data_IF_300259452464
#
_entry.id   IF_300259452464
#
_cell.length_a   1.000
_cell.length_b   1.000
_cell.length_c   1.000
_cell.angle_alpha   90.00
_cell.angle_beta   90.00
_cell.angle_gamma   90.00
#
_symmetry.space_group_name_H-M   'P 1'
#
loop_
_entity.id
_entity.type
_entity.pdbx_description
1 polymer ?
#
# COMPACT_ATOMS: atom_id res chain seq x y z
N UNK A 1 -44.72 53.29 -32.03
CA UNK A 1 -45.13 51.81 -32.13
C UNK A 1 -44.50 50.67 -31.29
N UNK A 2 -44.98 51.07 -29.86
CA UNK A 2 -46.51 50.91 -29.62
C UNK A 2 -46.82 49.06 -30.43
N UNK A 3 -47.63 48.22 -29.47
CA UNK A 3 -47.89 48.42 -28.10
C UNK A 3 -47.13 46.70 -27.64
N UNK A 4 -47.40 46.21 -26.74
CA UNK A 4 -47.84 47.06 -25.15
C UNK A 4 -47.32 45.96 -23.74
N UNK A 5 -48.03 46.33 -22.84
CA UNK A 5 -47.68 45.48 -21.49
C UNK A 5 -48.70 44.97 -20.96
N UNK A 6 -48.34 43.81 -19.32
CA UNK A 6 -49.33 44.22 -18.34
C UNK A 6 -47.93 42.97 -17.39
N UNK A 7 -48.66 43.20 -16.29
CA UNK A 7 -48.41 42.74 -14.73
C UNK A 7 -48.09 41.41 -14.69
N UNK A 8 -47.93 40.28 -13.82
CA UNK A 8 -47.16 41.08 -12.88
C UNK A 8 -47.35 40.49 -11.03
N UNK A 9 -46.83 40.22 -9.93
CA UNK A 9 -46.82 39.65 -8.79
C UNK A 9 -46.91 37.58 -8.24
N UNK A 10 -46.77 37.54 -7.16
CA UNK A 10 -47.64 36.51 -6.75
C UNK A 10 -46.61 34.91 -6.75
N UNK A 11 -45.93 35.10 -5.28
CA UNK A 11 -45.09 34.01 -4.76
C UNK A 11 -46.14 33.45 -3.53
N UNK A 12 -46.37 32.11 -2.90
CA UNK A 12 -46.40 31.61 -1.76
C UNK A 12 -45.17 30.46 -2.03
N UNK A 13 -44.68 30.10 -0.52
CA UNK A 13 -44.11 28.37 -0.10
C UNK A 13 -44.84 27.96 0.44
N UNK A 14 -44.95 26.64 0.13
CA UNK A 14 -45.35 25.06 1.02
C UNK A 14 -45.29 24.09 0.13
N UNK A 15 -45.01 23.05 0.53
CA UNK A 15 -44.06 22.29 1.81
C UNK A 15 -44.76 20.95 2.35
N UNK A 16 -43.51 19.97 1.54
CA UNK A 16 -42.73 18.66 2.51
C UNK A 16 -44.16 17.69 1.82
N UNK A 17 -43.70 16.28 2.11
CA UNK A 17 -43.91 15.31 2.23
C UNK A 17 -45.38 14.93 0.56
N UNK A 18 -45.30 13.41 0.34
CA UNK A 18 -44.61 12.23 0.79
C UNK A 18 -45.10 10.64 1.30
N UNK A 19 -45.51 10.06 0.04
CA UNK A 19 -45.75 8.89 0.16
C UNK A 19 -45.51 8.78 -1.19
N UNK A 20 -46.12 6.73 -2.03
CA UNK A 20 -45.67 5.85 -0.61
C UNK A 20 -46.62 4.43 -0.71
N UNK A 21 -46.38 3.59 -2.20
CA UNK A 21 -47.76 2.44 -2.40
C UNK A 21 -46.41 1.60 -2.58
N UNK A 22 -45.96 -0.15 -1.50
CA UNK A 22 -47.07 -0.91 -1.06
C UNK A 22 -47.79 -1.93 -2.54
N UNK A 23 -47.88 -3.17 -1.55
CA UNK A 23 -47.93 -3.57 -0.77
C UNK A 23 -47.82 -5.50 -1.30
N UNK A 24 -47.55 -6.53 -0.18
CA UNK A 24 -47.84 -7.92 -0.87
C UNK A 24 -47.31 -8.99 -0.36
N UNK A 25 -47.56 -10.18 0.54
CA UNK A 25 -48.06 -10.01 1.78
C UNK A 25 -47.94 -11.76 2.38
N UNK A 26 -48.36 -11.97 3.25
CA UNK A 26 -48.17 -12.97 4.10
C UNK A 26 -49.15 -13.87 4.19
N UNK A 27 -49.30 -15.35 5.07
CA UNK A 27 -48.80 -15.49 6.45
C UNK A 27 -48.94 -17.34 6.40
N UNK A 28 -48.75 -17.20 7.74
CA UNK A 28 -48.75 -17.58 9.03
C UNK A 28 -47.44 -18.50 9.22
N UNK A 29 -47.08 -18.73 10.95
CA UNK A 29 -48.15 -19.00 12.02
C UNK A 29 -46.15 -19.53 13.68
N UNK A 30 -47.15 -19.98 14.45
CA UNK A 30 -46.99 -20.16 15.63
C UNK A 30 -45.74 -20.88 15.23
N UNK A 31 -44.37 -21.32 16.87
CA UNK A 31 -44.63 -20.27 17.71
C UNK A 31 -44.06 -21.09 19.44
N UNK A 32 -43.64 -20.27 20.18
CA UNK A 32 -43.11 -20.64 21.58
C UNK A 32 -41.91 -21.40 21.83
N UNK A 33 -41.24 -20.89 22.78
CA UNK A 33 -40.07 -21.92 23.58
C UNK A 33 -38.99 -20.73 23.55
N UNK A 34 -38.21 -20.59 25.31
CA UNK A 34 -37.28 -19.92 25.69
C UNK A 34 -36.23 -20.79 26.37
N UNK A 35 -35.28 -20.45 26.78
CA UNK A 35 -34.06 -21.20 27.28
C UNK A 35 -32.71 -21.23 27.63
N UNK A 36 -32.33 -20.74 28.72
CA UNK A 36 -30.43 -20.94 29.17
C UNK A 36 -29.28 -20.70 28.20
N UNK A 37 -28.75 -19.79 28.85
CA UNK A 37 -26.94 -19.74 28.25
C UNK A 37 -26.80 -21.31 27.91
N UNK A 38 -25.39 -21.28 27.33
CA UNK A 38 -24.20 -21.70 27.65
C UNK A 38 -23.24 -21.19 27.38
N UNK A 39 -21.99 -21.10 27.84
CA UNK A 39 -20.72 -20.26 27.75
C UNK A 39 -20.26 -22.12 27.09
N UNK A 40 -19.78 -21.29 25.65
CA UNK A 40 -18.40 -22.47 25.06
C UNK A 40 -17.30 -21.94 24.75
N UNK A 41 -16.13 -22.10 25.20
CA UNK A 41 -14.73 -21.61 25.12
C UNK A 41 -14.41 -22.56 24.10
N UNK A 42 -13.84 -22.27 23.17
CA UNK A 42 -13.33 -23.18 21.48
C UNK A 42 -11.45 -22.87 21.23
N UNK A 43 -10.98 -23.72 21.21
CA UNK A 43 -9.86 -23.81 21.28
C UNK A 43 -8.28 -23.16 20.59
N UNK A 44 -7.20 -22.67 21.03
CA UNK A 44 -6.20 -22.60 20.29
C UNK A 44 -5.91 -23.60 18.71
N UNK A 45 -5.58 -23.07 17.65
CA UNK A 45 -5.16 -23.89 16.89
C UNK A 45 -3.96 -23.51 16.55
N UNK A 46 -3.30 -24.36 17.04
CA UNK A 46 -1.60 -24.42 17.06
C UNK A 46 -1.40 -25.14 15.83
N UNK A 47 -0.53 -24.62 14.78
CA UNK A 47 -0.81 -25.66 13.33
C UNK A 47 1.18 -24.94 13.13
N UNK A 48 1.86 -26.38 13.43
CA UNK A 48 3.67 -26.42 13.21
C UNK A 48 3.95 -25.89 11.61
N UNK A 49 5.18 -25.50 11.88
CA UNK A 49 6.17 -25.50 11.01
C UNK A 49 6.06 -26.72 9.77
N UNK A 50 6.59 -26.41 8.23
CA UNK A 50 7.19 -27.73 7.44
C UNK A 50 8.67 -27.68 7.66
N UNK A 51 8.94 -29.09 8.25
CA UNK A 51 10.81 -28.96 8.21
C UNK A 51 11.19 -29.23 6.38
N UNK A 52 12.70 -28.74 6.12
CA UNK A 52 12.86 -28.15 4.89
C UNK A 52 14.54 -28.48 5.27
N UNK A 53 15.25 -29.34 5.85
CA UNK A 53 16.51 -29.27 5.34
C UNK A 53 17.21 -30.76 5.57
N UNK A 54 17.95 -31.82 4.18
CA UNK A 54 18.32 -32.59 5.05
C UNK A 54 19.88 -32.34 4.74
N UNK A 55 20.67 -33.15 5.35
CA UNK A 55 22.38 -33.20 5.21
C UNK A 55 23.00 -32.23 5.09
N UNK A 56 24.08 -31.87 5.50
CA UNK A 56 25.45 -31.75 5.74
C UNK A 56 26.22 -32.91 6.57
N UNK A 57 27.32 -33.70 6.12
CA UNK A 57 27.83 -34.23 7.31
C UNK A 57 29.67 -33.65 7.47
N UNK A 58 29.83 -34.26 8.65
CA UNK A 58 30.90 -33.89 8.88
C UNK A 58 32.52 -34.12 8.61
N UNK A 59 33.26 -33.09 8.47
CA UNK A 59 34.57 -33.74 7.99
C UNK A 59 35.54 -33.02 9.30
N UNK A 60 36.53 -33.35 10.09
CA UNK A 60 37.57 -32.89 10.87
C UNK A 60 38.71 -32.00 10.98
N UNK A 61 38.68 -31.45 11.70
CA UNK A 61 40.15 -30.85 12.09
C UNK A 61 41.37 -29.99 11.84
N UNK A 62 41.60 -29.31 11.65
CA UNK A 62 42.82 -28.54 10.62
C UNK A 62 43.42 -27.10 12.04
N UNK A 63 43.53 -27.06 12.37
CA UNK A 63 43.57 -25.81 13.32
C UNK A 63 45.07 -24.83 12.70
N UNK A 64 44.65 -23.44 13.19
CA UNK A 64 45.51 -22.39 12.80
C UNK A 64 45.02 -21.14 13.85
N UNK A 65 45.84 -20.53 14.34
CA UNK A 65 45.62 -19.64 15.51
C UNK A 65 44.61 -18.42 15.11
N UNK A 66 43.46 -18.69 16.26
CA UNK A 66 42.65 -17.37 16.14
C UNK A 66 43.28 -16.40 16.75
N UNK A 67 43.12 -15.25 15.97
CA UNK A 67 43.49 -14.23 16.20
C UNK A 67 41.87 -13.49 16.39
N UNK A 68 41.49 -13.40 17.46
CA UNK A 68 40.23 -12.74 17.83
C UNK A 68 39.87 -11.76 17.06
N UNK A 69 38.73 -11.45 16.56
CA UNK A 69 38.22 -9.76 15.72
C UNK A 69 37.32 -9.06 16.46
N UNK A 70 38.45 -8.20 16.62
CA UNK A 70 38.01 -6.94 17.12
C UNK A 70 36.62 -6.57 17.61
N UNK A 71 35.93 -6.79 18.33
CA UNK A 71 34.93 -6.71 18.91
C UNK A 71 34.19 -5.24 18.81
N UNK A 72 33.20 -4.61 17.62
CA UNK A 72 32.85 -3.75 17.00
C UNK A 72 31.24 -3.76 17.28
N UNK A 73 30.96 -3.58 19.17
CA UNK A 73 29.90 -3.29 19.85
C UNK A 73 29.97 -1.84 19.98
N UNK A 74 30.87 -1.27 19.44
CA UNK A 74 30.12 0.29 18.67
C UNK A 74 29.19 0.20 18.14
N UNK A 75 27.60 1.03 18.13
CA UNK A 75 26.87 1.24 17.56
C UNK A 75 27.31 2.05 15.90
N UNK A 76 26.40 1.35 14.84
CA UNK A 76 27.80 1.98 13.84
C UNK A 76 26.77 3.67 13.66
N UNK A 77 27.60 4.44 14.18
CA UNK A 77 27.40 5.54 13.75
C UNK A 77 27.29 6.19 11.97
N UNK A 78 25.67 5.72 11.75
CA UNK A 78 25.41 6.08 10.34
C UNK A 78 24.15 6.94 10.34
N UNK A 79 24.21 7.90 9.34
CA UNK A 79 23.11 9.06 9.85
C UNK A 79 21.75 8.64 9.11
N UNK A 80 20.85 8.83 9.59
CA UNK A 80 19.71 9.08 9.08
C UNK A 80 19.09 9.35 7.85
N UNK A 81 19.11 8.48 6.87
CA UNK A 81 18.43 8.55 5.53
C UNK A 81 17.54 9.41 5.52
N UNK A 82 17.73 10.82 5.04
CA UNK A 82 16.58 11.71 4.35
C UNK A 82 16.05 11.94 3.21
N UNK A 83 17.12 11.48 2.56
CA UNK A 83 16.74 11.12 1.06
C UNK A 83 16.64 9.82 0.26
N UNK A 84 14.90 10.02 -0.23
CA UNK A 84 14.57 8.51 -0.90
C UNK A 84 13.71 8.41 -1.46
N UNK A 85 13.91 7.35 -2.35
CA UNK A 85 12.72 7.06 -3.45
C UNK A 85 12.22 5.74 -2.76
N UNK A 86 10.89 5.86 -2.72
CA UNK A 86 9.62 5.04 -2.58
C UNK A 86 9.13 4.29 -4.12
N UNK A 87 9.56 3.49 -4.56
CA UNK A 87 8.82 3.32 -5.47
C UNK A 87 7.36 2.19 -5.11
N UNK A 88 6.24 2.85 -5.26
CA UNK A 88 4.93 2.75 -4.43
C UNK A 88 4.05 1.62 -5.40
N UNK A 89 4.48 0.25 -5.38
CA UNK A 89 3.44 -0.76 -6.04
C UNK A 89 2.41 -0.93 -5.52
N UNK A 90 1.42 -1.18 -6.43
CA UNK A 90 0.08 -1.48 -6.14
C UNK A 90 -0.43 -2.70 -5.95
N UNK A 91 -1.12 -2.74 -4.45
CA UNK A 91 -1.98 -3.64 -3.69
C UNK A 91 -1.15 -4.53 -2.67
N UNK A 92 0.27 -4.00 -2.65
CA UNK A 92 1.60 -4.70 -1.84
C UNK A 92 1.66 -4.11 -0.14
N UNK A 93 0.30 -3.75 0.36
CA UNK A 93 0.05 -2.87 1.41
C UNK A 93 0.98 -1.61 1.88
N UNK A 94 1.72 -0.77 0.34
CA UNK A 94 2.48 -0.05 -0.14
C UNK A 94 1.57 1.30 0.77
N UNK A 95 0.78 1.63 1.05
CA UNK A 95 0.16 2.83 1.53
C UNK A 95 0.85 2.88 2.96
N UNK A 96 0.77 2.10 3.90
CA UNK A 96 1.49 1.57 4.89
C UNK A 96 2.91 2.47 5.39
N UNK A 97 3.56 1.50 4.31
CA UNK A 97 5.27 2.62 3.43
C UNK A 97 4.90 4.23 3.66
N UNK A 98 3.80 4.28 2.98
CA UNK A 98 3.77 5.82 2.37
C UNK A 98 3.37 6.64 3.68
N UNK A 99 2.10 6.53 4.91
CA UNK A 99 2.55 6.86 6.50
C UNK A 99 3.72 7.12 6.80
N UNK A 100 4.40 6.20 6.85
CA UNK A 100 5.05 6.00 7.93
C UNK A 100 6.40 7.41 7.28
N UNK A 101 6.41 7.16 5.87
CA UNK A 101 7.24 8.18 5.13
C UNK A 101 6.56 9.29 5.36
N UNK A 102 5.57 9.74 5.15
CA UNK A 102 4.55 11.34 5.45
C UNK A 102 5.22 11.74 6.98
N UNK A 103 5.21 10.72 8.09
CA UNK A 103 5.45 10.87 9.16
C UNK A 103 7.10 11.06 9.69
N UNK A 104 7.71 10.25 8.78
CA UNK A 104 9.34 10.56 9.04
C UNK A 104 9.77 12.14 8.29
N UNK A 105 9.35 12.10 7.04
CA UNK A 105 9.29 13.62 6.81
C UNK A 105 8.84 14.75 7.03
N UNK A 106 7.66 14.57 7.82
CA UNK A 106 6.65 15.54 8.28
C UNK A 106 7.80 15.93 9.53
N UNK A 107 7.68 15.39 10.61
CA UNK A 107 8.44 15.56 11.82
C UNK A 107 9.94 16.02 11.71
N UNK A 108 10.49 15.73 10.38
CA UNK A 108 11.70 16.90 10.08
C UNK A 108 12.41 17.64 9.31
N UNK A 109 10.90 17.98 8.71
CA UNK A 109 10.75 19.12 7.75
C UNK A 109 10.88 18.91 6.43
N UNK A 110 11.08 18.04 5.49
CA UNK A 110 11.49 17.25 4.87
C UNK A 110 10.30 18.08 3.29
N UNK A 111 11.13 18.15 2.37
CA UNK A 111 10.34 18.38 1.48
C UNK A 111 10.40 17.30 0.18
N UNK A 112 8.50 17.20 0.52
CA UNK A 112 8.27 16.06 -0.71
C UNK A 112 8.07 16.36 -2.21
N UNK A 113 8.11 15.41 -2.92
CA UNK A 113 7.67 15.42 -4.57
C UNK A 113 6.22 14.82 -4.26
N UNK A 114 5.39 16.22 -4.43
CA UNK A 114 4.22 15.42 -4.14
C UNK A 114 3.46 15.96 -5.56
N UNK A 115 2.18 14.94 -6.02
CA UNK A 115 1.54 14.71 -7.31
C UNK A 115 0.72 15.72 -7.02
N UNK A 116 0.12 16.96 -8.19
CA UNK A 116 -0.67 17.42 -8.18
C UNK A 116 -2.28 17.12 -8.20
N UNK A 117 -2.32 15.78 -7.79
CA UNK A 117 -3.70 14.69 -7.44
C UNK A 117 -2.98 13.85 -6.53
N UNK A 118 -3.71 12.77 -6.51
CA UNK A 118 -2.93 11.69 -5.29
C UNK A 118 -1.87 10.88 -6.23
N UNK A 119 -1.70 11.21 -7.40
CA UNK A 119 -0.66 10.04 -8.33
C UNK A 119 -0.03 10.82 -9.67
N UNK A 120 1.15 10.43 -9.64
CA UNK A 120 1.99 11.39 -11.45
C UNK A 120 1.97 11.05 -12.32
N UNK A 121 0.49 10.84 -12.81
CA UNK A 121 0.18 10.71 -13.90
C UNK A 121 -0.05 9.04 -14.97
N UNK A 122 -0.16 8.43 -13.77
CA UNK A 122 -0.04 6.82 -14.16
C UNK A 122 -1.39 6.68 -15.12
N UNK A 123 -1.87 5.76 -15.77
CA UNK A 123 -1.14 4.65 -16.24
C UNK A 123 0.59 5.09 -17.04
N UNK A 124 0.82 6.39 -17.36
CA UNK A 124 1.76 6.71 -18.23
C UNK A 124 3.02 6.40 -17.30
N UNK A 125 4.60 6.86 -18.17
CA UNK A 125 5.83 6.81 -17.10
C UNK A 125 5.23 7.94 -16.53
N UNK A 126 6.71 8.05 -15.57
CA UNK A 126 6.75 9.14 -14.25
C UNK A 126 7.36 9.72 -15.33
N UNK A 127 7.16 11.67 -14.62
CA UNK A 127 7.73 12.27 -15.49
C UNK A 127 8.27 13.74 -14.73
N UNK A 128 9.63 14.57 -14.22
CA UNK A 128 9.80 14.83 -13.45
C UNK A 128 8.70 16.05 -12.83
N UNK A 129 8.17 16.81 -14.72
CA UNK A 129 7.17 17.72 -14.71
C UNK A 129 5.93 17.66 -13.97
N UNK A 130 6.02 16.55 -13.72
CA UNK A 130 4.23 16.32 -13.33
C UNK A 130 4.43 16.26 -11.24
N UNK A 131 6.22 16.26 -10.86
CA UNK A 131 6.13 16.78 -9.55
C UNK A 131 5.80 18.44 -9.70
N UNK A 132 4.39 18.86 -8.62
CA UNK A 132 3.55 19.91 -7.88
C UNK A 132 4.78 21.13 -7.26
N UNK A 133 4.99 22.11 -8.26
CA UNK A 133 6.32 22.95 -7.73
C UNK A 133 7.78 22.64 -8.70
N UNK A 134 7.96 21.37 -8.89
CA UNK A 134 9.13 21.49 -10.29
C UNK A 134 9.52 22.49 -11.24
N UNK A 135 10.71 23.19 -11.00
CA UNK A 135 11.24 23.65 -11.87
C UNK A 135 12.57 22.95 -12.25
N UNK A 136 13.18 23.36 -13.11
CA UNK A 136 14.85 22.37 -13.99
C UNK A 136 15.55 23.60 -12.82
N UNK A 137 16.72 22.48 -12.44
CA UNK A 137 17.76 23.32 -11.48
C UNK A 137 17.00 24.05 -9.85
N UNK A 138 15.29 23.87 -9.96
CA UNK A 138 15.11 24.43 -8.72
C UNK A 138 15.60 23.54 -7.70
N UNK A 139 15.20 23.76 -6.29
CA UNK A 139 15.19 23.02 -5.11
C UNK A 139 14.72 21.85 -4.96
N UNK A 140 15.71 20.98 -5.03
CA UNK A 140 15.77 19.18 -4.44
C UNK A 140 14.47 18.84 -3.68
N UNK A 141 13.45 17.20 -4.44
CA UNK A 141 12.67 16.90 -2.95
C UNK A 141 13.26 15.72 -2.37
N UNK A 142 13.34 15.39 -0.87
CA UNK A 142 13.81 14.79 -0.27
C UNK A 142 13.03 13.14 -0.64
N UNK A 143 11.91 13.26 -0.45
CA UNK A 143 10.97 11.96 -0.59
C UNK A 143 10.07 12.20 -1.36
N UNK A 144 10.55 11.06 -2.39
CA UNK A 144 9.12 10.92 -3.53
C UNK A 144 8.54 9.69 -3.47
N UNK A 145 7.39 8.98 -2.73
CA UNK A 145 6.74 8.28 -2.43
C UNK A 145 5.17 8.06 -3.09
N UNK A 146 5.00 8.65 -3.63
CA UNK A 146 3.30 8.54 -4.35
C UNK A 146 3.28 7.66 -5.57
N UNK A 147 1.80 7.07 -6.19
CA UNK A 147 2.06 6.36 -6.92
C UNK A 147 2.31 6.88 -8.56
N UNK A 148 3.43 5.77 -8.75
CA UNK A 148 3.78 6.79 -10.90
C UNK A 148 4.16 5.19 -11.64
N UNK A 149 4.44 5.15 -12.63
CA UNK A 149 5.07 3.97 -13.02
C UNK A 149 6.66 4.38 -13.20
N UNK A 150 7.41 3.53 -13.06
CA UNK A 150 8.64 3.80 -12.71
C UNK A 150 9.09 4.72 -13.61
N UNK A 151 10.22 5.72 -13.86
CA UNK A 151 10.95 5.83 -15.18
C UNK A 151 12.22 6.37 -14.40
N UNK A 152 13.40 5.44 -14.53
CA UNK A 152 14.70 5.75 -13.54
C UNK A 152 15.49 7.14 -14.28
N UNK A 153 15.49 7.32 -15.47
CA UNK A 153 15.94 9.46 -16.01
C UNK A 153 14.95 10.45 -15.52
N UNK A 154 13.58 9.71 -15.58
CA UNK A 154 12.91 11.05 -15.10
C UNK A 154 13.22 11.06 -13.60
N UNK A 155 12.97 10.61 -12.79
CA UNK A 155 13.10 9.97 -11.16
C UNK A 155 14.35 10.79 -10.82
N UNK A 156 15.62 10.21 -11.25
CA UNK A 156 16.38 10.89 -11.33
C UNK A 156 16.99 12.56 -11.14
N UNK A 157 15.84 12.98 -12.96
CA UNK A 157 15.71 14.89 -12.71
C UNK A 157 14.90 15.69 -11.97
N UNK A 158 13.71 14.44 -11.63
CA UNK A 158 13.25 15.13 -10.11
C UNK A 158 13.95 15.41 -8.94
N UNK A 159 15.02 14.89 -8.94
CA UNK A 159 15.84 15.41 -7.53
C UNK A 159 16.24 13.88 -7.11
N UNK A 160 15.73 12.64 -7.44
CA UNK A 160 15.88 11.54 -6.28
C UNK A 160 17.06 11.08 -6.93
N UNK A 161 18.19 11.59 -7.50
CA UNK A 161 19.33 10.79 -7.88
C UNK A 161 20.80 10.91 -6.73
N UNK A 162 20.40 11.35 -5.43
CA UNK A 162 21.26 10.89 -4.35
C UNK A 162 20.34 10.22 -3.37
N UNK A 163 18.99 9.90 -3.70
CA UNK A 163 17.94 9.01 -2.82
C UNK A 163 18.08 7.62 -2.25
N UNK A 164 18.28 7.20 -1.33
CA UNK A 164 18.02 5.77 -1.03
C UNK A 164 16.45 5.10 -1.67
N UNK A 165 16.99 4.38 -2.77
CA UNK A 165 16.11 3.65 -3.77
C UNK A 165 15.37 2.67 -3.16
N UNK A 166 13.93 2.35 -2.86
CA UNK A 166 13.30 1.07 -2.17
C UNK A 166 12.02 0.48 -2.93
N UNK A 167 11.59 -0.41 -2.97
CA UNK A 167 10.07 -0.91 -3.37
C UNK A 167 9.33 -2.00 -2.36
N UNK A 168 8.16 -2.07 -2.67
CA UNK A 168 7.72 -3.49 -2.14
C UNK A 168 7.30 -4.02 -3.29
N UNK A 169 6.95 -5.51 -2.77
CA UNK A 169 6.27 -6.83 -3.78
C UNK A 169 6.01 -7.38 -2.75
N UNK A 170 4.69 -8.09 -3.69
CA UNK A 170 3.65 -9.21 -3.53
C UNK A 170 3.57 -10.28 -4.25
N UNK A 171 3.25 -11.40 -3.59
CA UNK A 171 3.15 -12.70 -4.08
C UNK A 171 1.91 -12.50 -5.41
N UNK A 172 2.20 -13.23 -6.55
CA UNK A 172 1.26 -12.57 -7.72
C UNK A 172 0.22 -13.01 -7.76
N UNK A 173 -0.03 -13.99 -7.23
CA UNK A 173 -1.05 -14.98 -7.10
C UNK A 173 -2.49 -14.18 -5.76
N UNK A 174 -1.85 -13.73 -4.80
CA UNK A 174 -2.40 -12.63 -4.05
C UNK A 174 -2.50 -11.58 -4.07
N UNK A 175 -1.36 -11.26 -5.06
CA UNK A 175 -1.59 -9.45 -5.59
C UNK A 175 -3.06 -9.78 -6.59
N UNK A 176 -3.04 -10.89 -7.27
CA UNK A 176 -4.02 -10.33 -9.21
C UNK A 176 -5.32 -11.22 -7.94
N UNK A 177 -5.53 -11.60 -7.22
CA UNK A 177 -7.02 -11.65 -6.43
C UNK A 177 -7.32 -10.16 -5.77
N UNK A 178 -6.40 -9.59 -4.93
CA UNK A 178 -6.25 -7.93 -4.40
C UNK A 178 -6.46 -7.06 -5.53
N UNK A 179 -5.91 -7.34 -6.42
CA UNK A 179 -6.39 -6.45 -7.59
C UNK A 179 -7.52 -6.74 -8.16
N UNK A 180 -7.91 -7.72 -8.49
CA UNK A 180 -9.62 -7.97 -9.45
C UNK A 180 -10.04 -7.63 -8.23
N UNK A 181 -10.36 -7.96 -6.51
CA UNK A 181 -11.13 -7.68 -6.03
C UNK A 181 -11.53 -5.84 -6.26
N UNK A 182 -10.04 -5.18 -6.43
CA UNK A 182 -10.40 -3.59 -6.03
C UNK A 182 -10.51 -2.95 -7.23
N UNK A 183 -10.21 -3.49 -8.53
CA UNK A 183 -9.86 -3.01 -9.88
C UNK A 183 -11.67 -3.45 -10.45
N UNK A 184 -12.27 -4.10 -10.20
CA UNK A 184 -13.39 -4.47 -11.04
C UNK A 184 -13.86 -3.53 -11.81
N UNK A 185 -14.00 -2.65 -10.89
CA UNK A 185 -14.90 -1.22 -11.17
C UNK A 185 -14.41 -0.49 -12.41
N UNK A 186 -13.18 -0.64 -12.38
CA UNK A 186 -11.84 0.61 -13.69
C UNK A 186 -11.06 -0.86 -14.52
N UNK A 187 -10.88 -1.84 -14.38
CA UNK A 187 -10.09 -3.00 -15.66
C UNK A 187 -11.24 -3.59 -15.76
N UNK A 188 -11.81 -3.23 -17.66
CA UNK A 188 -12.65 -3.93 -18.43
C UNK A 188 -12.67 -5.30 -18.08
N UNK A 189 -11.18 -5.96 -18.48
CA UNK A 189 -11.49 -7.51 -18.28
C UNK A 189 -11.84 -8.58 -17.40
N UNK A 190 -11.58 -7.29 -15.87
CA UNK A 190 -11.99 -8.23 -14.91
C UNK A 190 -13.76 -7.63 -14.78
N UNK A 191 -13.90 -6.77 -15.52
CA UNK A 191 -15.12 -6.61 -15.28
C UNK A 191 -16.41 -7.35 -15.85
N UNK A 192 -15.51 -7.51 -16.99
CA UNK A 192 -16.13 -8.52 -18.66
C UNK A 192 -16.53 -10.01 -17.99
N UNK A 193 -15.25 -10.20 -17.39
CA UNK A 193 -15.16 -11.67 -16.40
C UNK A 193 -16.25 -12.48 -15.54
N UNK A 194 -17.22 -11.31 -15.00
CA UNK A 194 -18.01 -11.35 -14.07
C UNK A 194 -17.14 -12.35 -12.27
N UNK A 195 -16.46 -12.95 -13.03
CA UNK A 195 -16.14 -14.01 -10.96
C UNK A 195 -14.21 -13.76 -11.14
N UNK A 196 -13.76 -14.25 -10.43
CA UNK A 196 -12.51 -14.40 -10.55
C UNK A 196 -12.06 -15.79 -11.23
N UNK A 197 -13.32 -16.71 -10.49
CA UNK A 197 -13.05 -18.32 -11.28
C UNK A 197 -13.10 -18.24 -12.51
N UNK A 198 -14.39 -17.18 -13.21
CA UNK A 198 -13.91 -17.03 -14.97
C UNK A 198 -13.52 -16.04 -15.36
N UNK A 199 -12.61 -15.58 -14.51
CA UNK A 199 -11.39 -14.74 -15.13
C UNK A 199 -10.31 -15.84 -15.66
N UNK A 200 -9.88 -16.38 -14.36
CA UNK A 200 -8.84 -18.11 -13.96
C UNK A 200 -9.18 -18.26 -15.06
N UNK A 201 -10.56 -19.17 -15.57
CA UNK A 201 -10.74 -19.95 -16.61
C UNK A 201 -10.28 -20.31 -18.26
N UNK A 202 -10.70 -18.98 -18.69
CA UNK A 202 -9.76 -17.99 -19.72
C UNK A 202 -9.31 -16.95 -19.50
N UNK A 203 -8.33 -16.42 -19.24
CA UNK A 203 -8.12 -14.35 -18.97
C UNK A 203 -8.22 -14.30 -20.00
N UNK A 204 -7.06 -14.78 -21.17
CA UNK A 204 -7.20 -14.37 -22.69
C UNK A 204 -8.37 -14.06 -23.46
N UNK A 205 -9.38 -14.61 -22.81
CA UNK A 205 -10.92 -13.94 -23.70
C UNK A 205 -11.22 -12.50 -23.23
N UNK A 206 -10.46 -12.50 -22.02
CA UNK A 206 -11.08 -10.80 -21.05
C UNK A 206 -10.18 -9.94 -21.59
N UNK A 207 -8.80 -9.94 -21.74
CA UNK A 207 -7.52 -9.11 -21.40
C UNK A 207 -7.30 -8.49 -22.69
N UNK A 208 -7.35 -7.65 -23.13
CA UNK A 208 -6.68 -6.59 -24.12
C UNK A 208 -5.53 -5.78 -23.28
N UNK A 209 -4.18 -5.58 -23.73
CA UNK A 209 -3.76 -4.72 -23.08
C UNK A 209 -3.31 -3.51 -24.15
N UNK A 210 -4.21 -3.12 -25.12
CA UNK A 210 -4.44 -1.91 -25.41
C UNK A 210 -5.35 -1.24 -24.56
N UNK A 211 -6.70 -1.78 -24.10
CA UNK A 211 -7.95 -1.18 -23.54
C UNK A 211 -7.66 -0.40 -21.96
N UNK A 212 -7.76 0.51 -21.86
CA UNK A 212 -7.74 1.89 -20.63
C UNK A 212 -8.07 0.86 -19.66
N UNK A 213 -6.79 0.56 -18.78
CA UNK A 213 -7.80 0.28 -17.53
C UNK A 213 -6.88 -1.31 -17.26
N UNK A 214 -7.11 -2.00 -18.12
CA UNK A 214 -6.16 -3.45 -18.53
C UNK A 214 -4.73 -3.81 -17.67
N UNK A 215 -4.14 -3.11 -17.48
CA UNK A 215 -2.42 -2.77 -16.77
C UNK A 215 -2.78 -3.69 -15.33
N UNK A 216 -3.84 -3.30 -14.66
CA UNK A 216 -4.63 -4.07 -13.33
C UNK A 216 -4.94 -5.15 -13.25
N UNK A 217 -4.91 -5.87 -14.81
CA UNK A 217 -5.44 -7.06 -14.75
C UNK A 217 -4.36 -8.16 -15.18
N UNK A 218 -3.06 -7.72 -15.90
CA UNK A 218 -1.98 -8.55 -16.33
C UNK A 218 -0.44 -7.94 -15.40
N UNK A 219 0.32 -8.45 -15.17
CA UNK A 219 1.87 -8.12 -14.70
C UNK A 219 2.16 -6.89 -14.01
N UNK A 220 1.38 -6.31 -12.98
CA UNK A 220 0.98 -5.19 -12.60
C UNK A 220 2.30 -4.97 -11.76
N UNK A 221 3.13 -5.46 -11.06
CA UNK A 221 4.21 -5.12 -10.72
C UNK A 221 5.48 -4.82 -11.86
N UNK A 222 5.46 -5.36 -12.81
CA UNK A 222 6.50 -5.00 -13.66
C UNK A 222 5.61 -4.02 -14.80
N UNK A 223 4.54 -3.69 -14.68
CA UNK A 223 4.22 -2.47 -15.38
C UNK A 223 4.55 -1.45 -14.46
N UNK A 224 4.03 -1.53 -12.69
CA UNK A 224 4.58 -0.16 -11.79
C UNK A 224 5.89 0.07 -11.82
N UNK A 225 7.02 -1.26 -12.14
CA UNK A 225 8.54 -1.27 -12.49
C UNK A 225 8.72 -0.57 -13.38
N UNK A 226 7.57 0.29 -14.19
CA UNK A 226 8.20 0.83 -15.31
C UNK A 226 8.38 0.26 -17.17
N UNK A 227 8.60 -1.01 -16.88
CA UNK A 227 8.81 -2.22 -17.95
C UNK A 227 8.09 -2.41 -18.58
N UNK A 228 8.54 -2.54 -20.23
CA UNK A 228 7.40 -3.29 -20.71
C UNK A 228 7.33 -4.54 -21.17
N UNK A 229 6.48 -5.40 -21.39
CA UNK A 229 6.94 -6.88 -21.50
C UNK A 229 7.63 -6.92 -22.75
N UNK A 230 8.54 -7.96 -22.54
CA UNK A 230 9.90 -8.27 -23.62
C UNK A 230 9.29 -8.16 -25.51
N UNK A 231 10.06 -7.42 -25.92
CA UNK A 231 9.74 -7.39 -27.57
C UNK A 231 9.52 -8.73 -28.39
N UNK A 232 10.39 -9.84 -27.40
CA UNK A 232 10.84 -10.86 -28.10
C UNK A 232 10.89 -12.23 -27.01
N UNK A 233 10.65 -13.55 -26.74
CA UNK A 233 10.30 -14.36 -25.80
C UNK A 233 11.58 -14.60 -25.36
N UNK A 234 12.57 -14.24 -24.41
CA UNK A 234 13.27 -14.57 -24.16
C UNK A 234 14.01 -14.22 -22.78
N UNK A 235 14.59 -15.43 -22.12
CA UNK A 235 14.80 -15.17 -20.52
C UNK A 235 15.68 -14.10 -20.08
N UNK A 236 16.53 -13.82 -21.64
CA UNK A 236 17.61 -12.68 -20.82
C UNK A 236 17.35 -11.24 -20.77
N UNK A 237 16.65 -11.04 -21.74
CA UNK A 237 16.07 -9.33 -21.66
C UNK A 237 14.95 -9.97 -20.00
N UNK A 238 14.36 -10.67 -19.17
CA UNK A 238 13.75 -10.52 -18.42
C UNK A 238 15.16 -10.70 -17.13
N UNK A 239 16.25 -11.42 -16.90
CA UNK A 239 17.42 -11.66 -16.41
C UNK A 239 18.11 -10.41 -16.36
N UNK A 240 18.09 -9.63 -17.27
CA UNK A 240 19.11 -8.36 -17.12
C UNK A 240 18.49 -7.22 -16.86
N UNK A 241 16.85 -7.20 -17.23
CA UNK A 241 15.66 -6.27 -16.23
C UNK A 241 15.78 -6.26 -15.33
N UNK A 242 16.03 -7.30 -14.42
CA UNK A 242 15.84 -7.77 -13.17
C UNK A 242 17.13 -7.49 -12.26
N UNK A 243 18.40 -7.91 -12.74
CA UNK A 243 19.72 -7.36 -12.82
C UNK A 243 19.45 -6.02 -12.27
N UNK A 244 18.87 -5.20 -13.51
CA UNK A 244 19.33 -3.78 -13.98
C UNK A 244 18.43 -3.30 -12.33
N UNK A 245 16.73 -4.15 -12.05
CA UNK A 245 16.44 -3.40 -10.61
C UNK A 245 17.20 -3.61 -9.32
N UNK A 246 17.89 -4.89 -9.18
CA UNK A 246 18.59 -4.85 -8.00
C UNK A 246 19.23 -3.64 -7.69
N UNK A 247 19.83 -3.64 -8.98
CA UNK A 247 21.42 -2.43 -8.65
C UNK A 247 20.41 -1.48 -8.58
N UNK A 248 19.16 -1.40 -9.17
CA UNK A 248 18.46 0.11 -8.98
C UNK A 248 18.07 0.11 -7.58
N UNK A 249 17.14 -0.67 -6.70
CA UNK A 249 16.60 -0.96 -5.60
C UNK A 249 17.10 -1.99 -4.51
N UNK A 250 17.85 -0.82 -4.10
CA UNK A 250 19.01 -2.21 -3.05
C UNK A 250 18.38 -2.93 -1.93
N UNK A 251 17.31 -2.59 -1.67
CA UNK A 251 16.05 -2.80 -0.80
C UNK A 251 14.90 -3.03 -1.88
N UNK A 252 14.30 -4.72 -1.41
CA UNK A 252 13.28 -4.80 -2.31
C UNK A 252 11.91 -5.39 -0.73
N UNK A 253 10.84 -4.92 -0.37
CA UNK A 253 10.21 -5.29 0.76
C UNK A 253 9.80 -6.63 0.45
N UNK A 254 8.77 -7.48 0.96
CA UNK A 254 7.80 -8.46 0.96
C UNK A 254 6.84 -8.01 1.51
N UNK A 255 5.34 -8.13 0.89
CA UNK A 255 4.14 -8.07 1.62
C UNK A 255 3.83 -9.31 2.58
N UNK A 256 4.44 -10.04 2.64
CA UNK A 256 4.34 -11.66 3.23
C UNK A 256 4.92 -11.45 4.77
N UNK A 257 6.12 -10.83 4.23
CA UNK A 257 7.43 -10.52 5.58
C UNK A 257 7.65 -9.26 6.11
N UNK A 258 6.45 -8.85 6.39
CA UNK A 258 6.06 -6.98 6.28
C UNK A 258 6.94 -6.92 7.68
N UNK A 259 6.59 -7.58 8.83
CA UNK A 259 7.23 -6.74 9.93
C UNK A 259 9.29 -6.72 9.93
N UNK A 260 9.54 -8.24 8.97
CA UNK A 260 11.14 -8.51 8.66
C UNK A 260 11.29 -7.14 7.84
N UNK A 261 10.16 -6.76 6.90
CA UNK A 261 10.67 -6.29 6.06
C UNK A 261 10.79 -4.77 6.25
N UNK A 262 9.85 -3.92 7.90
CA UNK A 262 10.50 -2.90 8.23
C UNK A 262 11.59 -3.20 9.10
N UNK A 263 12.43 -4.01 9.38
CA UNK A 263 13.48 -4.21 10.79
C UNK A 263 14.19 -4.37 9.37
N UNK A 264 14.62 -4.43 8.08
CA UNK A 264 15.05 -4.23 7.39
C UNK A 264 15.23 -2.87 7.03
N UNK A 265 14.27 -2.28 6.54
CA UNK A 265 14.50 -1.04 6.43
C UNK A 265 14.79 -0.04 7.12
N UNK A 266 14.74 -0.49 8.35
CA UNK A 266 15.04 0.20 9.55
C UNK A 266 16.60 0.46 9.68
N UNK A 267 17.23 -0.70 9.50
CA UNK A 267 18.52 -0.84 9.17
C UNK A 267 19.19 -0.31 7.85
N UNK A 268 18.38 -0.25 6.77
CA UNK A 268 18.92 -0.05 5.63
C UNK A 268 19.16 1.55 5.32
N UNK A 269 17.68 2.45 6.14
CA UNK A 269 18.22 3.87 6.46
C UNK A 269 18.39 4.70 7.55
N UNK A 270 19.28 3.93 8.31
CA UNK A 270 19.86 4.32 9.77
C UNK A 270 18.80 5.20 10.75
N UNK A 271 17.20 4.48 10.44
CA UNK A 271 16.30 5.18 10.94
C UNK A 271 16.17 4.63 12.40
N UNK A 272 15.44 5.60 13.91
CA UNK A 272 14.92 4.97 15.02
C UNK A 272 13.67 4.17 14.64
N UNK A 273 13.32 3.35 15.71
CA UNK A 273 12.22 2.38 16.20
C UNK A 273 10.70 3.50 16.02
N UNK A 274 10.63 4.54 16.78
CA UNK A 274 9.69 5.71 16.45
C UNK A 274 8.93 5.67 14.89
N UNK A 275 10.22 5.92 13.85
CA UNK A 275 10.55 5.81 12.40
C UNK A 275 9.66 4.86 11.86
N UNK A 276 9.59 3.68 12.66
CA UNK A 276 8.90 2.40 11.13
C UNK A 276 7.86 1.80 11.92
N UNK A 277 7.43 3.04 13.64
CA UNK A 277 6.14 2.17 14.30
C UNK A 277 5.00 2.72 13.25
N UNK A 278 4.49 1.47 12.92
CA UNK A 278 3.40 1.75 11.51
C UNK A 278 1.81 0.76 12.48
N UNK A 279 0.53 1.21 11.90
CA UNK A 279 -0.48 0.52 11.51
C UNK A 279 -0.82 -0.09 10.25
N UNK A 280 -1.60 -0.73 9.89
CA UNK A 280 -2.01 -1.46 8.46
C UNK A 280 -2.60 -0.65 7.66
N UNK A 281 -2.30 0.11 6.89
CA UNK A 281 -2.99 0.79 6.17
C UNK A 281 -3.67 0.07 4.85
N UNK A 282 -5.03 0.42 4.40
CA UNK A 282 -5.35 0.55 3.22
C UNK A 282 -5.42 -1.15 3.16
N UNK A 283 -6.03 -1.73 4.23
CA UNK A 283 -6.42 -3.12 4.13
C UNK A 283 -7.75 -3.50 4.25
N UNK A 284 -8.25 -4.68 3.62
CA UNK A 284 -9.37 -5.00 3.18
C UNK A 284 -9.83 -5.72 4.50
N UNK A 285 -11.29 -5.88 4.57
CA UNK A 285 -12.31 -6.88 5.86
C UNK A 285 -11.64 -8.16 5.51
N UNK A 286 -11.15 -8.30 6.40
CA UNK A 286 -10.68 -10.24 6.28
C UNK A 286 -11.70 -11.62 6.02
N UNK A 287 -12.99 -11.24 7.01
CA UNK A 287 -14.33 -11.80 6.38
C UNK A 287 -14.61 -11.61 4.76
N UNK A 288 -14.36 -10.71 4.26
CA UNK A 288 -14.94 -10.42 2.78
C UNK A 288 -13.62 -10.71 1.63
N UNK A 289 -12.42 -11.61 2.00
CA UNK A 289 -11.44 -12.31 1.57
C UNK A 289 -11.37 -13.60 1.46
N UNK A 290 -12.22 -13.94 0.24
CA UNK A 290 -12.00 -15.28 0.11
C UNK A 290 -10.63 -15.80 -0.14
N UNK A 291 -9.92 -16.94 0.66
CA UNK A 291 -8.52 -17.35 0.41
C UNK A 291 -8.67 -18.16 -0.95
N UNK A 292 -7.41 -18.38 -1.63
CA UNK A 292 -7.38 -18.84 -3.01
C UNK A 292 -6.72 -20.10 -2.72
N UNK A 293 -7.60 -21.23 -3.21
CA UNK A 293 -7.05 -22.50 -2.98
C UNK A 293 -5.58 -22.47 -3.94
N UNK A 294 -4.57 -23.41 -3.67
CA UNK A 294 -3.34 -23.88 -4.22
C UNK A 294 -3.24 -23.57 -6.01
N UNK A 295 -4.25 -24.40 -6.57
CA UNK A 295 -4.19 -24.47 -7.97
C UNK A 295 -5.03 -23.09 -8.57
N UNK A 296 -5.93 -21.83 -7.71
CA UNK A 296 -5.80 -20.49 -8.12
C UNK A 296 -4.76 -19.43 -8.26
N UNK A 297 -4.07 -20.01 -6.98
CA UNK A 297 -3.11 -18.99 -6.91
C UNK A 297 -1.80 -19.80 -7.97
N UNK A 298 -1.53 -20.82 -8.17
CA UNK A 298 -0.39 -21.22 -9.29
C UNK A 298 -1.12 -20.28 -10.79
N UNK A 299 -2.31 -20.83 -10.82
CA UNK A 299 -2.94 -20.27 -12.65
C UNK A 299 -2.93 -18.71 -12.21
N UNK A 300 -2.60 -17.62 -11.55
CA UNK A 300 -2.84 -16.71 -11.08
C UNK A 300 -0.86 -16.11 -11.12
N UNK A 301 0.15 -16.65 -10.70
CA UNK A 301 1.38 -16.67 -10.73
C UNK A 301 1.41 -17.17 -12.53
N UNK A 302 0.86 -18.17 -13.03
CA UNK A 302 1.29 -18.38 -14.43
C UNK A 302 0.89 -17.18 -15.83
N UNK A 303 -0.32 -16.50 -15.42
CA UNK A 303 -1.16 -15.39 -16.07
C UNK A 303 0.30 -14.50 -15.65
N UNK A 304 0.37 -14.24 -14.34
CA UNK A 304 1.50 -13.20 -14.48
C UNK A 304 2.80 -13.27 -14.32
N UNK A 305 3.24 -14.39 -15.12
CA UNK A 305 4.54 -14.90 -14.79
C UNK A 305 5.36 -14.03 -15.03
N UNK A 306 5.70 -12.52 -15.50
CA UNK A 306 6.88 -11.44 -15.26
C UNK A 306 6.64 -10.98 -13.59
N UNK A 307 5.81 -10.97 -12.93
CA UNK A 307 5.30 -10.35 -11.77
C UNK A 307 5.99 -11.41 -11.04
N UNK A 308 5.89 -13.25 -11.29
CA UNK A 308 6.70 -14.36 -10.79
C UNK A 308 7.76 -13.97 -11.03
N UNK A 309 8.51 -13.74 -12.09
CA UNK A 309 10.08 -13.67 -11.87
C UNK A 309 10.15 -13.11 -11.30
N UNK A 310 9.43 -11.73 -11.06
CA UNK A 310 10.12 -10.14 -10.27
C UNK A 310 9.97 -10.48 -9.20
N UNK A 311 9.18 -11.03 -8.44
CA UNK A 311 8.77 -11.45 -7.16
C UNK A 311 9.64 -13.10 -6.78
N UNK A 312 10.14 -13.65 -7.57
CA UNK A 312 10.70 -14.72 -7.31
C UNK A 312 12.43 -14.33 -7.09
N UNK A 313 12.58 -13.63 -7.60
CA UNK A 313 14.23 -12.87 -7.29
C UNK A 313 14.22 -11.99 -6.42
N UNK A 314 13.12 -10.91 -6.29
CA UNK A 314 13.66 -10.10 -4.90
C UNK A 314 13.14 -10.50 -4.03
N UNK A 315 12.68 -12.07 -3.78
CA UNK A 315 12.37 -12.95 -2.63
C UNK A 315 13.57 -13.72 -2.51
N UNK A 316 14.56 -14.25 -3.28
CA UNK A 316 16.02 -14.75 -3.00
C UNK A 316 16.77 -13.85 -2.77
N UNK A 317 16.72 -12.20 -3.31
CA UNK A 317 17.43 -11.04 -2.60
C UNK A 317 17.08 -10.95 -1.30
N UNK A 318 15.89 -10.70 -0.92
CA UNK A 318 15.45 -10.44 0.79
C UNK A 318 15.82 -11.41 1.65
N UNK A 319 16.05 -12.79 1.33
CA UNK A 319 16.78 -13.87 2.10
C UNK A 319 17.96 -13.73 2.20
N UNK A 320 18.69 -13.28 1.23
CA UNK A 320 20.21 -13.06 1.28
C UNK A 320 20.27 -11.90 1.98
N UNK A 321 19.27 -11.09 2.49
CA UNK A 321 19.73 -9.91 3.29
C UNK A 321 19.19 -10.44 4.60
N UNK A 322 18.21 -11.39 5.20
CA UNK A 322 17.90 -11.78 6.11
C UNK A 322 19.03 -12.54 6.78
N UNK A 323 19.88 -13.49 6.20
CA UNK A 323 20.85 -14.32 6.33
C UNK A 323 22.25 -13.01 6.98
N UNK A 324 22.37 -12.23 5.84
CA UNK A 324 23.42 -10.99 6.35
C UNK A 324 22.87 -10.17 7.41
N UNK A 325 21.45 -10.34 7.63
CA UNK A 325 21.57 -9.39 9.52
C UNK A 325 21.35 -10.15 10.50
N UNK A 326 21.50 -11.89 9.94
CA UNK A 326 21.23 -12.49 11.60
C UNK A 326 20.03 -12.97 11.34
N UNK A 327 19.70 -13.86 11.34
CA UNK A 327 17.98 -14.52 11.93
C UNK A 327 17.36 -14.31 13.13
N UNK A 328 18.68 -14.87 13.61
CA UNK A 328 18.05 -14.73 15.15
C UNK A 328 18.06 -13.29 15.89
N UNK A 329 18.59 -12.19 15.46
CA UNK A 329 18.39 -10.89 15.51
C UNK A 329 17.67 -10.07 15.01
N UNK A 330 16.74 -10.93 13.54
CA UNK A 330 15.88 -10.08 13.08
C UNK A 330 14.50 -10.76 13.62
N UNK A 331 14.58 -12.08 14.51
CA UNK A 331 13.03 -12.33 15.20
C UNK A 331 13.19 -11.60 16.47
N UNK A 332 14.45 -10.90 17.02
CA UNK A 332 14.18 -10.34 18.15
C UNK A 332 13.79 -8.99 17.78
N UNK A 333 14.01 -8.19 16.77
CA UNK A 333 13.66 -6.76 16.38
C UNK A 333 12.19 -7.14 16.12
N UNK A 334 12.14 -7.95 15.39
CA UNK A 334 10.17 -7.89 15.00
C UNK A 334 9.57 -8.27 15.94
N UNK A 335 10.41 -9.01 16.83
CA UNK A 335 8.95 -9.46 18.45
C UNK A 335 8.96 -7.66 18.94
N UNK A 336 9.74 -7.47 18.97
CA UNK A 336 10.26 -5.51 19.52
C UNK A 336 8.85 -4.77 18.74
N UNK A 337 9.33 -5.07 17.49
CA UNK A 337 8.07 -4.05 16.54
C UNK A 337 7.30 -4.37 16.75
N UNK A 338 6.69 -5.64 17.08
CA UNK A 338 5.22 -6.08 17.49
C UNK A 338 4.42 -5.64 19.06
N UNK A 339 5.36 -5.91 19.65
CA UNK A 339 5.47 -4.95 20.86
C UNK A 339 5.24 -3.99 20.92
N UNK A 340 5.66 -2.80 20.25
CA UNK A 340 5.60 -1.37 20.28
C UNK A 340 4.21 -1.02 19.36
N UNK A 341 3.82 -2.12 18.58
CA UNK A 341 2.88 -1.68 17.92
C UNK A 341 1.57 -2.43 18.99
N UNK A 342 1.66 -3.02 19.79
CA UNK A 342 0.86 -3.47 20.68
C UNK A 342 0.37 -2.17 21.82
N UNK A 343 1.57 -2.30 22.16
CA UNK A 343 1.62 -0.51 22.96
C UNK A 343 0.90 0.99 22.29
N UNK A 344 0.79 1.37 21.12
CA UNK A 344 0.91 1.93 20.17
C UNK A 344 -0.99 1.97 19.92
N UNK A 345 -1.66 0.64 19.92
CA UNK A 345 -2.81 0.23 19.41
C UNK A 345 -3.45 0.04 21.01
N UNK A 346 -2.74 0.01 22.17
CA UNK A 346 -4.07 0.08 23.11
C UNK A 346 -4.12 1.81 23.78
N UNK A 347 -2.76 2.36 22.97
CA UNK A 347 -2.80 3.94 23.60
C UNK A 347 -4.02 4.93 23.21
N UNK A 348 -3.82 4.36 21.23
CA UNK A 348 -4.62 4.96 20.05
C UNK A 348 -5.92 4.88 19.99
N UNK A 349 -6.35 3.61 20.13
CA UNK A 349 -7.14 2.64 19.27
C UNK A 349 -8.85 2.64 19.77
N UNK A 350 -9.29 2.85 19.91
CA UNK A 350 -11.08 2.56 20.31
C UNK A 350 -11.00 0.67 20.20
N UNK A 351 -10.85 -0.10 20.66
CA UNK A 351 -11.55 -1.27 20.76
C UNK A 351 -9.75 -2.09 19.85
N UNK A 352 -8.73 -1.29 20.21
CA UNK A 352 -7.42 -2.12 19.62
C UNK A 352 -7.16 -2.51 18.39
N UNK A 353 -8.03 -2.55 17.80
CA UNK A 353 -7.95 -3.00 15.78
C UNK A 353 -8.76 -1.87 15.14
N UNK A 354 -8.43 -2.39 13.59
CA UNK A 354 -8.78 -1.94 12.44
C UNK A 354 -10.54 -2.02 12.82
N UNK A 355 -11.15 -0.83 12.29
CA UNK A 355 -12.96 -0.78 12.08
C UNK A 355 -13.41 -0.85 10.73
N UNK A 356 -14.64 -0.99 10.34
CA UNK A 356 -15.16 -0.53 9.15
C UNK A 356 -14.93 0.94 8.58
N UNK A 357 -15.41 1.17 7.34
CA UNK A 357 -15.17 3.36 7.82
C UNK A 357 -16.29 4.03 8.52
N UNK A 358 -17.54 3.30 8.43
CA UNK A 358 -19.05 3.34 9.11
C UNK A 358 -18.52 3.55 10.77
N UNK A 359 -17.87 2.68 11.61
CA UNK A 359 -17.78 2.89 12.89
C UNK A 359 -16.36 3.78 12.89
N UNK A 360 -16.10 5.17 11.89
CA UNK A 360 -14.97 5.84 12.36
C UNK A 360 -15.53 7.58 12.12
N UNK A 361 -15.88 8.28 12.94
CA UNK A 361 -16.36 9.33 12.95
C UNK A 361 -16.00 10.34 12.68
N UNK A 362 -14.55 10.40 12.93
CA UNK A 362 -13.57 11.68 12.40
C UNK A 362 -13.60 11.22 10.84
N UNK A 363 -13.90 11.96 9.98
CA UNK A 363 -13.71 12.09 8.79
C UNK A 363 -12.31 12.19 8.04
N UNK A 364 -11.43 13.15 8.91
CA UNK A 364 -9.89 13.43 8.20
C UNK A 364 -8.91 12.00 8.53
N UNK A 365 -9.73 11.12 9.19
CA UNK A 365 -9.26 9.63 9.30
C UNK A 365 -9.85 8.42 8.66
N UNK A 366 -10.87 9.03 8.62
CA UNK A 366 -11.47 7.70 7.43
C UNK A 366 -11.16 7.28 6.53
N UNK A 367 -11.04 5.82 6.13
CA UNK A 367 -10.21 5.51 4.98
C UNK A 367 -11.24 5.84 3.51
N UNK A 368 -10.50 5.83 2.68
CA UNK A 368 -11.18 6.20 1.30
C UNK A 368 -11.70 4.91 0.81
N UNK A 369 -13.31 4.24 0.68
CA UNK A 369 -13.89 3.40 0.26
C UNK A 369 -14.07 3.54 -1.58
N UNK A 370 -13.70 1.91 -1.97
CA UNK A 370 -13.62 2.29 -3.85
C UNK A 370 -13.59 0.71 -4.11
N UNK A 371 -14.51 0.43 -5.16
CA UNK A 371 -14.93 -0.52 -5.77
C UNK A 371 -15.68 -0.98 -4.95
N UNK A 372 -15.96 -2.43 -4.47
CA UNK A 372 -16.43 -3.39 -3.34
C UNK A 372 -16.06 -4.01 -2.54
N UNK A 373 -14.59 -3.40 -2.44
CA UNK A 373 -13.91 -3.78 -1.37
C UNK A 373 -13.72 -2.71 -0.12
N UNK A 374 -14.38 -2.96 1.00
CA UNK A 374 -14.81 -2.45 2.12
C UNK A 374 -13.50 -2.58 2.64
N UNK A 375 -12.39 -1.17 2.92
CA UNK A 375 -11.20 -1.15 3.26
C UNK A 375 -11.93 -0.56 4.65
N UNK A 376 -10.80 -1.24 5.93
CA UNK A 376 -10.89 -0.64 7.33
C UNK A 376 -9.62 0.60 7.27
N UNK A 377 -10.30 1.25 8.63
CA UNK A 377 -9.40 2.01 9.11
C UNK A 377 -9.71 1.94 10.68
N UNK A 378 -9.13 3.02 11.17
CA UNK A 378 -9.20 2.73 12.68
C UNK A 378 -9.98 3.95 13.50
N UNK A 379 -10.60 3.88 14.65
CA UNK A 379 -11.09 4.67 15.20
C UNK A 379 -10.45 4.86 16.60
N UNK A 380 -10.00 6.78 16.84
CA UNK A 380 -9.29 6.57 17.66
C UNK A 380 -10.31 6.33 19.02
N UNK A 381 -8.92 6.37 20.37
CA UNK A 381 -9.52 6.44 21.53
C UNK A 381 -9.81 7.93 22.29
N UNK A 382 -11.30 7.74 22.83
CA UNK A 382 -11.34 9.13 23.38
C UNK A 382 -11.00 9.89 24.46
N UNK A 383 -10.51 11.00 25.19
CA UNK A 383 -9.67 11.30 25.67
C UNK A 383 -8.63 11.49 25.58
N UNK A 384 -7.85 11.40 24.36
CA UNK A 384 -6.33 11.48 24.46
C UNK A 384 -5.70 13.04 24.85
N UNK A 385 -4.41 13.16 25.44
CA UNK A 385 -3.99 14.17 25.64
C UNK A 385 -3.61 14.84 24.30
N UNK A 386 -2.98 16.28 24.43
CA UNK A 386 -2.97 16.98 22.46
C UNK A 386 -1.37 16.82 22.26
N UNK A 387 -0.51 15.48 22.49
CA UNK A 387 0.46 15.14 22.19
C UNK A 387 0.27 14.03 21.74
N UNK A 388 -0.25 12.95 22.64
CA UNK A 388 -1.13 11.56 22.30
C UNK A 388 -2.03 11.70 21.09
N UNK A 389 -3.03 12.40 21.48
CA UNK A 389 -4.08 13.00 19.74
C UNK A 389 -3.09 13.02 18.70
N UNK A 390 -2.22 14.31 18.69
CA UNK A 390 -1.10 14.57 17.39
C UNK A 390 -0.29 13.10 17.40
N UNK A 391 0.05 12.11 17.70
CA UNK A 391 0.81 10.72 17.35
C UNK A 391 -0.15 9.73 16.69
N UNK A 392 -1.50 9.75 17.37
CA UNK A 392 -2.55 8.82 17.21
C UNK A 392 -3.06 8.86 16.12
N UNK A 393 -3.49 10.45 15.94
CA UNK A 393 -4.02 10.69 14.54
C UNK A 393 -2.99 10.68 13.06
N UNK A 394 -1.97 11.15 13.17
CA UNK A 394 -0.84 10.80 12.25
C UNK A 394 -0.89 9.37 12.40
N UNK A 395 -0.65 8.23 13.11
CA UNK A 395 -0.54 6.76 12.99
C UNK A 395 -1.93 6.09 11.98
N UNK A 396 -3.07 7.17 12.37
CA UNK A 396 -4.22 6.30 11.62
C UNK A 396 -4.36 7.27 10.56
N UNK A 397 -3.81 8.41 10.19
CA UNK A 397 -4.27 9.56 9.22
C UNK A 397 -4.32 8.36 7.48
N UNK A 398 -4.83 8.48 6.85
CA UNK A 398 -4.89 7.54 5.26
C UNK A 398 -4.12 8.35 4.49
N UNK A 399 -3.22 7.35 3.35
CA UNK A 399 -2.35 8.31 2.68
C UNK A 399 -3.38 9.49 1.54
N UNK A 400 -4.21 9.76 1.54
CA UNK A 400 -4.99 10.67 0.71
C UNK A 400 -5.20 12.09 1.71
N UNK A 401 -5.60 11.98 2.82
CA UNK A 401 -5.55 13.12 3.60
C UNK A 401 -4.31 13.34 4.35
N UNK A 402 -3.10 12.33 4.36
CA UNK A 402 -1.46 12.77 4.85
C UNK A 402 -0.97 13.11 3.50
N UNK A 403 -1.38 13.04 2.35
CA UNK A 403 -0.81 13.97 1.01
C UNK A 403 -1.78 15.80 1.23
N UNK A 404 -2.70 15.73 1.37
CA UNK A 404 -3.43 16.89 1.12
C UNK A 404 -3.04 18.08 2.39
N UNK A 405 -2.39 16.95 3.87
CA UNK A 405 -1.86 18.00 4.75
C UNK A 405 -0.34 18.28 4.33
N UNK A 406 0.67 17.38 3.79
CA UNK A 406 1.56 17.57 3.30
C UNK A 406 1.90 18.75 1.91
N UNK A 407 0.63 18.65 1.50
CA UNK A 407 0.21 19.91 0.33
C UNK A 407 0.25 20.98 0.81
N UNK A 408 -0.83 21.73 1.81
CA UNK A 408 -1.21 22.76 2.53
C UNK A 408 -0.36 23.11 3.40
N UNK A 409 1.01 21.91 4.05
CA UNK A 409 1.67 23.02 4.73
C UNK A 409 3.23 23.27 3.88
N UNK A 410 3.33 22.40 2.41
CA UNK A 410 4.60 22.40 1.77
C UNK A 410 4.26 23.66 0.32
N UNK A 411 2.80 23.62 0.13
CA UNK A 411 3.00 25.25 -0.51
C UNK A 411 1.19 26.12 -0.05
N UNK A 412 0.98 26.15 0.74
CA UNK A 412 -0.09 27.00 1.39
C UNK A 412 -1.99 26.00 0.80
N UNK A 413 -2.01 26.60 1.76
CA UNK A 413 -4.18 26.49 1.57
C UNK A 413 -4.21 26.69 0.00
N UNK A 414 -3.97 27.58 -0.51
CA UNK A 414 -4.71 28.37 -2.08
C UNK A 414 -3.95 27.61 -3.10
N UNK A 415 -2.24 27.21 -2.42
CA UNK A 415 -1.91 25.89 -3.41
C UNK A 415 -2.50 24.98 -4.23
N UNK A 416 -3.88 24.57 -3.99
CA UNK A 416 -4.91 23.46 -4.51
C UNK A 416 -5.55 23.92 -5.78
N UNK A 417 -5.44 25.31 -5.99
CA UNK A 417 -6.02 25.72 -7.25
C UNK A 417 -5.82 26.32 -8.50
N UNK A 418 -4.16 26.20 -8.43
CA UNK A 418 -3.81 26.46 -9.60
C UNK A 418 -3.44 25.74 -11.26
N UNK A 419 -4.42 24.62 -10.97
CA UNK A 419 -4.60 23.62 -12.05
C UNK A 419 -6.30 24.13 -13.27
N UNK A 420 -6.27 25.25 -13.11
CA UNK A 420 -7.75 25.15 -13.62
C UNK A 420 -8.20 26.73 -13.92
N UNK A 421 -7.53 27.34 -15.06
CA UNK A 421 -7.15 28.82 -15.14
C UNK A 421 -6.86 29.23 -16.90
N UNK A 422 -7.01 28.24 -17.62
CA UNK A 422 -6.51 28.30 -19.13
C UNK A 422 -8.08 28.66 -19.93
N UNK A 423 -8.57 29.80 -20.19
CA UNK A 423 -9.81 30.27 -21.52
C UNK A 423 -8.70 31.08 -22.11
N UNK A 424 -8.85 30.36 -23.30
CA UNK A 424 -8.25 31.45 -24.54
C UNK A 424 -8.99 32.43 -24.74
N UNK A 425 -8.48 33.35 -25.38
CA UNK A 425 -8.79 34.31 -25.91
C UNK A 425 -8.52 34.07 -27.80
#
# INVERSE_FOLDING_TARGET
MGLGALHGEGSPMVGGRGLGVLWGENPPWLGSGGGLHPSLTSPLCSRGSPDWLPHLRLLPGGGAEERAPSNPLSPRHCQPRRHIVFLKTHKTGSSTIVNLLHRFGETRGLRFALPPRYQFGYPYPFQARRVKGYRPGGPRFDILCHHMRFDLPEVRRGGGGQGFYFSIVRDPGSLAESAFSYYRGVAPAFRRAGSLAQFLAAPERFYDPAERGNHYARNLLWFDFGLAPPAAPGPEAVRAALAQLERTFPLVLLTEHFDESLVLLREALCWAEEDVDAFRHNGRNPRAVRPLDPSQAARLRAWNDLDWQLYAHFNRSFWRRVEAFGPARLQAEVARLRERRRALAELCLQGGGPVEAAGIPDEQIRPFQFGQAQILGYALRPGLGPAEQQLCTRLVTPELQYKDRLDARQFGANGSQGAGGGRGR
#
